data_IF_996424835619
#
_entry.id   IF_996424835619
#
_cell.length_a   1.000
_cell.length_b   1.000
_cell.length_c   1.000
_cell.angle_alpha   90.00
_cell.angle_beta   90.00
_cell.angle_gamma   90.00
#
_symmetry.space_group_name_H-M   'P 1'
#
loop_
_entity.id
_entity.type
_entity.pdbx_description
1 polymer ?
#
# COMPACT_ATOMS: atom_id res chain seq x y z
N UNK A 1 12.14 18.38 -10.30
CA UNK A 1 11.28 17.82 -9.13
C UNK A 1 11.55 16.44 -9.03
N UNK A 2 12.68 15.93 -7.78
CA UNK A 2 12.79 15.03 -7.63
C UNK A 2 12.02 13.96 -6.67
N UNK A 3 11.60 12.55 -7.03
CA UNK A 3 10.58 11.27 -6.32
C UNK A 3 11.31 10.29 -5.76
N UNK A 4 11.60 10.21 -4.48
CA UNK A 4 12.22 9.15 -4.30
C UNK A 4 10.91 7.91 -3.67
N UNK A 5 10.88 6.97 -4.88
CA UNK A 5 10.15 6.05 -4.32
C UNK A 5 10.71 4.93 -3.44
N UNK A 6 10.27 4.39 -2.66
CA UNK A 6 10.63 2.91 -2.25
C UNK A 6 9.62 1.82 -2.24
N UNK A 7 9.73 0.49 -2.42
CA UNK A 7 9.35 -0.50 -2.81
C UNK A 7 8.90 -1.38 -1.31
N UNK A 8 8.08 -1.64 -0.73
CA UNK A 8 7.82 -2.79 0.29
C UNK A 8 7.48 -3.73 0.09
N UNK A 9 7.82 -4.92 -0.14
CA UNK A 9 7.58 -6.40 -0.10
C UNK A 9 7.62 -7.02 0.88
N UNK A 10 6.18 -7.96 1.26
CA UNK A 10 6.47 -8.74 3.01
C UNK A 10 4.99 -9.15 2.89
N UNK A 11 5.03 -10.04 4.62
CA UNK A 11 3.83 -9.66 5.08
C UNK A 11 3.39 -9.01 5.87
N UNK A 12 1.93 -8.66 6.37
CA UNK A 12 1.97 -7.86 6.78
C UNK A 12 0.11 -8.64 7.59
N UNK A 13 0.10 -8.11 8.65
CA UNK A 13 -0.59 -8.56 9.47
C UNK A 13 -2.31 -7.19 9.77
N UNK A 14 -3.15 -8.12 9.13
CA UNK A 14 -4.66 -6.96 9.46
C UNK A 14 -4.54 -6.42 11.27
N UNK A 15 -4.76 -4.96 11.07
CA UNK A 15 -5.00 -4.69 12.34
C UNK A 15 -6.22 -4.10 12.50
N UNK A 16 -7.01 -3.82 11.68
CA UNK A 16 -8.60 -3.06 11.54
C UNK A 16 -8.70 -3.18 10.03
N UNK A 17 -9.71 -3.86 9.28
CA UNK A 17 -9.91 -4.26 7.93
C UNK A 17 -10.69 -3.00 7.38
N UNK A 18 -11.27 -2.35 7.96
CA UNK A 18 -11.66 -0.90 7.93
C UNK A 18 -11.01 -0.16 7.00
N UNK A 19 -9.97 0.13 7.86
CA UNK A 19 -8.56 1.13 7.84
C UNK A 19 -7.96 0.50 6.55
N UNK A 20 -8.06 -0.69 6.61
CA UNK A 20 -6.66 -1.60 5.41
C UNK A 20 -7.39 -1.12 4.05
N UNK A 21 -8.98 -1.63 3.69
CA UNK A 21 -9.65 -1.28 3.07
C UNK A 21 -10.05 0.07 2.41
N UNK A 22 -10.04 1.15 3.36
CA UNK A 22 -9.49 2.58 3.16
C UNK A 22 -8.57 2.64 2.06
N UNK A 23 -7.38 2.26 2.67
CA UNK A 23 -6.35 2.55 2.46
C UNK A 23 -6.14 2.48 1.15
N UNK A 24 -6.27 0.76 0.94
CA UNK A 24 -5.92 0.43 -0.49
C UNK A 24 -6.66 1.15 -1.28
N UNK A 25 -8.15 1.68 -1.07
CA UNK A 25 -9.18 2.32 -2.06
C UNK A 25 -7.87 3.95 -2.80
N UNK A 26 -7.89 4.47 -1.33
CA UNK A 26 -7.15 5.90 -1.30
C UNK A 26 -5.94 5.95 -1.64
N UNK A 27 -5.26 4.99 -1.72
CA UNK A 27 -4.25 4.66 -2.01
C UNK A 27 -3.19 4.77 -0.46
N UNK A 28 -1.57 4.79 -0.26
CA UNK A 28 -0.80 4.67 0.84
C UNK A 28 0.45 6.35 0.37
N UNK A 29 0.34 7.07 1.32
CA UNK A 29 1.64 8.34 1.19
C UNK A 29 0.89 9.54 -0.33
N UNK A 30 1.82 10.52 -0.32
CA UNK A 30 2.29 11.23 -1.50
C UNK A 30 2.81 10.39 -2.82
N UNK A 31 2.91 11.52 -3.80
CA UNK A 31 3.00 11.05 -4.86
C UNK A 31 2.15 10.17 -6.20
N UNK A 32 0.79 9.73 -5.68
CA UNK A 32 0.09 8.65 -6.43
C UNK A 32 -0.72 8.84 -7.68
N UNK A 33 0.13 10.56 -8.09
CA UNK A 33 -0.55 10.78 -9.77
C UNK A 33 1.06 10.59 -10.79
N UNK A 34 2.46 9.78 -9.49
CA UNK A 34 3.76 9.72 -9.77
C UNK A 34 3.95 8.00 -10.10
N UNK A 35 2.58 6.91 -9.55
CA UNK A 35 2.69 5.46 -9.11
C UNK A 35 2.93 5.50 -7.93
N UNK A 36 3.30 6.28 -7.35
CA UNK A 36 3.49 5.68 -5.60
C UNK A 36 2.22 5.45 -5.06
N UNK A 37 2.07 4.71 -3.66
CA UNK A 37 1.29 4.33 -2.83
C UNK A 37 -0.13 3.09 -3.49
N UNK A 38 0.52 2.87 -4.24
CA UNK A 38 -0.73 1.21 -4.80
C UNK A 38 0.00 0.44 -4.10
N UNK A 39 -0.72 -0.41 -2.95
CA UNK A 39 -0.85 -1.55 -2.25
C UNK A 39 -1.40 -2.80 -3.01
N UNK A 40 -0.48 -4.02 -3.28
CA UNK A 40 -1.14 -5.08 -3.54
C UNK A 40 -0.85 -6.58 -2.70
N UNK A 41 -2.16 -6.53 -2.98
CA UNK A 41 -2.28 -7.58 -1.48
C UNK A 41 -2.34 -9.52 -2.27
N UNK A 42 -1.82 -10.19 -1.46
CA UNK A 42 -1.81 -11.85 -1.83
C UNK A 42 -2.69 -12.18 -0.44
N UNK A 43 -3.18 -12.99 -0.59
CA UNK A 43 -3.51 -14.28 0.97
C UNK A 43 -2.60 -14.98 0.77
N UNK A 44 -2.01 -14.72 2.32
CA UNK A 44 -0.79 -15.27 2.75
C UNK A 44 -1.38 -16.72 2.85
N UNK A 45 -0.39 -17.55 2.54
CA UNK A 45 0.11 -18.94 1.97
C UNK A 45 0.03 -19.29 3.71
N UNK A 46 -0.74 -20.18 3.82
CA UNK A 46 -0.45 -21.06 5.40
C UNK A 46 0.53 -22.35 4.97
#
# INVERSE_FOLDING_TARGET
MTIRAVTYTGNLTVTDPHVLAQTLTHGLGPGKSYGCGLLTLAPART
#
